data_IF_517992981782
#
_entry.id   IF_517992981782
#
_cell.length_a   1.000
_cell.length_b   1.000
_cell.length_c   1.000
_cell.angle_alpha   90.00
_cell.angle_beta   90.00
_cell.angle_gamma   90.00
#
_symmetry.space_group_name_H-M   'P 1'
#
loop_
_entity.id
_entity.type
_entity.pdbx_description
1 polymer ?
#
# COMPACT_ATOMS: atom_id res chain seq x y z
N UNK A 1 -16.68 7.46 16.97
CA UNK A 1 -17.29 7.54 15.71
C UNK A 1 -16.82 5.70 14.95
N UNK A 2 -18.01 5.32 14.45
CA UNK A 2 -17.51 3.93 13.43
C UNK A 2 -16.88 4.53 12.03
N UNK A 3 -15.85 3.55 11.60
CA UNK A 3 -15.32 3.72 10.40
C UNK A 3 -16.95 4.15 9.18
N UNK A 4 -17.42 3.21 9.29
CA UNK A 4 -19.26 3.44 8.28
C UNK A 4 -19.77 4.95 8.77
N UNK A 5 -20.04 5.56 10.12
CA UNK A 5 -20.80 6.89 10.28
C UNK A 5 -19.81 8.13 9.25
N UNK A 6 -17.85 7.80 9.51
CA UNK A 6 -17.51 8.66 8.95
C UNK A 6 -17.34 8.71 7.54
N UNK A 7 -17.55 7.70 6.85
CA UNK A 7 -17.94 7.52 5.07
C UNK A 7 -19.14 7.69 4.70
N UNK A 8 -20.15 7.76 5.71
CA UNK A 8 -21.53 8.18 5.40
C UNK A 8 -21.59 10.09 5.51
N UNK A 9 -20.67 10.23 6.48
CA UNK A 9 -20.57 12.22 6.70
C UNK A 9 -20.10 12.33 5.58
N UNK A 10 -18.84 11.82 4.98
CA UNK A 10 -18.09 12.14 4.19
C UNK A 10 -18.18 12.55 2.94
N UNK A 11 -19.49 11.20 2.39
CA UNK A 11 -20.30 10.43 1.04
C UNK A 11 -21.48 12.01 1.17
N UNK A 12 -21.33 12.91 2.05
CA UNK A 12 -22.50 14.02 2.16
C UNK A 12 -24.04 12.89 2.00
N UNK A 13 -24.38 11.40 2.40
CA UNK A 13 -25.53 10.78 2.02
C UNK A 13 -25.57 10.01 0.34
N UNK A 14 -24.64 10.08 -0.61
CA UNK A 14 -24.19 9.14 -1.78
C UNK A 14 -24.09 7.95 -1.57
N UNK A 15 -25.23 7.16 -1.78
CA UNK A 15 -25.20 6.02 -1.57
C UNK A 15 -23.87 5.20 -2.40
N UNK A 16 -23.73 5.47 -3.61
CA UNK A 16 -22.47 4.75 -4.42
C UNK A 16 -21.40 5.48 -3.83
N UNK A 17 -20.77 6.24 -2.92
CA UNK A 17 -19.94 6.75 -2.56
C UNK A 17 -19.32 5.73 -1.83
N UNK A 18 -20.40 5.53 -0.62
CA UNK A 18 -20.23 4.43 0.22
C UNK A 18 -20.41 3.28 -0.40
N UNK A 19 -20.97 3.09 -1.05
CA UNK A 19 -20.74 1.35 -1.69
C UNK A 19 -19.61 1.22 -2.51
N UNK A 20 -19.03 2.32 -3.02
CA UNK A 20 -17.35 2.10 -3.38
C UNK A 20 -16.42 1.85 -2.73
N UNK A 21 -16.67 2.78 -1.03
CA UNK A 21 -16.08 2.41 -0.20
C UNK A 21 -15.78 1.50 0.58
N UNK A 22 -16.87 0.58 0.64
CA UNK A 22 -17.08 -0.67 1.24
C UNK A 22 -16.47 -1.76 0.27
N UNK A 23 -16.33 -1.90 -1.22
CA UNK A 23 -16.00 -2.47 -1.70
C UNK A 23 -14.68 -1.93 -2.13
N UNK A 24 -13.90 -1.12 -1.83
CA UNK A 24 -12.67 -0.67 -1.99
C UNK A 24 -11.97 -1.26 -0.49
N UNK A 25 -12.47 -0.85 0.43
CA UNK A 25 -12.02 -2.16 2.18
C UNK A 25 -12.53 -3.33 2.08
N UNK A 26 -12.89 -3.94 1.25
CA UNK A 26 -13.57 -5.21 1.42
C UNK A 26 -12.43 -5.74 0.29
N UNK A 27 -11.94 -4.94 -0.85
CA UNK A 27 -10.82 -5.31 -1.69
C UNK A 27 -9.84 -5.54 -0.49
N UNK A 28 -9.23 -4.47 -0.08
CA UNK A 28 -8.04 -4.41 0.62
C UNK A 28 -8.13 -5.76 1.73
N UNK A 29 -9.04 -5.69 2.39
CA UNK A 29 -8.76 -6.74 2.89
C UNK A 29 -8.97 -8.62 2.92
N UNK A 30 -9.54 -8.58 1.77
CA UNK A 30 -9.56 -9.97 0.57
C UNK A 30 -7.70 -10.17 -0.02
N UNK A 31 -7.03 -9.18 0.15
CA UNK A 31 -6.09 -9.24 -0.34
C UNK A 31 -5.25 -9.54 0.43
N UNK A 32 -5.29 -9.61 1.89
CA UNK A 32 -4.52 -10.28 3.06
C UNK A 32 -4.77 -11.34 3.42
N UNK A 33 -5.56 -11.93 2.81
CA UNK A 33 -6.83 -13.43 2.77
C UNK A 33 -5.39 -14.38 1.80
N UNK A 34 -5.10 -13.75 0.70
CA UNK A 34 -3.93 -14.64 -0.32
C UNK A 34 -2.51 -14.26 -0.11
N UNK A 35 -2.45 -12.76 0.16
CA UNK A 35 -0.91 -12.27 0.60
C UNK A 35 0.12 -13.22 1.20
N UNK A 36 1.10 -13.24 1.17
CA UNK A 36 1.96 -14.13 1.99
C UNK A 36 2.97 -12.95 2.41
N UNK A 37 3.29 -12.55 3.93
CA UNK A 37 3.73 -11.99 4.81
C UNK A 37 5.27 -12.52 5.08
N UNK A 38 5.72 -13.66 4.70
CA UNK A 38 7.11 -13.44 4.44
C UNK A 38 7.55 -13.94 6.08
N UNK A 39 6.44 -15.16 6.81
CA UNK A 39 5.86 -15.64 7.80
C UNK A 39 6.00 -14.27 8.78
N UNK A 40 5.14 -13.11 9.03
CA UNK A 40 5.14 -12.01 9.53
C UNK A 40 6.53 -11.40 9.49
N UNK A 41 7.17 -11.38 8.82
CA UNK A 41 8.18 -10.68 9.04
C UNK A 41 8.71 -9.23 7.74
N UNK A 42 7.64 -9.42 6.51
CA UNK A 42 7.54 -8.34 5.69
C UNK A 42 7.09 -6.86 6.43
N UNK A 43 7.99 -5.24 6.15
CA UNK A 43 7.64 -4.42 6.70
C UNK A 43 6.11 -4.32 6.43
N UNK A 44 5.22 -3.69 7.58
CA UNK A 44 3.61 -3.63 7.93
C UNK A 44 3.31 -2.67 6.71
N UNK A 45 4.04 -1.58 6.37
CA UNK A 45 3.76 -0.67 5.22
C UNK A 45 3.46 -1.15 3.52
N UNK A 46 4.77 -2.38 3.40
CA UNK A 46 4.50 -3.45 2.28
C UNK A 46 3.45 -3.86 2.24
N UNK A 47 3.17 -4.78 3.45
CA UNK A 47 1.63 -5.41 3.24
C UNK A 47 0.75 -4.87 2.55
N UNK A 48 0.47 -3.65 3.86
CA UNK A 48 -1.00 -2.89 3.37
C UNK A 48 -0.64 -2.29 1.79
N UNK A 49 0.25 -1.74 1.94
CA UNK A 49 0.84 -1.41 0.28
C UNK A 49 0.59 -1.66 -0.87
N UNK A 50 0.54 -3.07 -0.75
CA UNK A 50 0.20 -4.71 -2.00
C UNK A 50 -1.32 -4.46 -1.66
N UNK A 51 -1.57 -4.48 -0.92
CA UNK A 51 -3.71 -4.49 -0.42
C UNK A 51 -3.84 -3.23 -1.32
N UNK A 52 -3.16 -2.21 -0.96
CA UNK A 52 -3.76 -1.19 -1.88
C UNK A 52 -3.54 -0.25 -3.39
N UNK A 53 -2.46 -1.19 -3.40
CA UNK A 53 -2.01 -1.44 -4.97
C UNK A 53 -3.00 -1.91 -5.97
N UNK A 54 -3.60 -3.71 -5.07
CA UNK A 54 -4.93 -4.25 -6.06
C UNK A 54 -6.10 -3.26 -5.80
N UNK A 55 -6.52 -2.59 -4.65
CA UNK A 55 -7.83 -1.91 -4.66
C UNK A 55 -7.32 -0.81 -5.73
N UNK A 56 -6.17 0.08 -5.53
CA UNK A 56 -6.31 1.04 -6.81
C UNK A 56 -6.13 0.75 -8.26
N UNK A 57 -5.32 -1.03 -8.56
CA UNK A 57 -5.70 -1.30 -9.83
C UNK A 57 -7.58 -1.86 -10.50
N UNK A 58 -7.91 -2.22 -9.00
CA UNK A 58 -9.21 -2.22 -9.53
C UNK A 58 -10.13 -1.44 -9.27
N UNK A 59 -9.81 -0.20 -10.03
CA UNK A 59 -10.66 1.24 -9.61
C UNK A 59 -11.25 1.94 -8.80
N UNK A 60 -10.84 0.99 -7.84
CA UNK A 60 -11.25 0.87 -6.34
C UNK A 60 -10.68 2.32 -5.20
N UNK A 61 -9.93 3.06 -5.63
CA UNK A 61 -8.89 4.15 -5.10
C UNK A 61 -9.82 5.46 -4.77
N UNK A 62 -9.95 5.63 -3.53
CA UNK A 62 -10.57 6.54 -3.17
C UNK A 62 -10.46 8.02 -3.01
N UNK A 63 -11.59 8.91 -3.95
CA UNK A 63 -11.24 10.39 -4.22
C UNK A 63 -10.30 10.91 -3.24
N UNK A 64 -10.07 10.71 -2.33
CA UNK A 64 -8.63 11.81 -1.59
C UNK A 64 -7.15 11.02 -1.64
N UNK A 65 -6.71 10.05 -2.32
CA UNK A 65 -5.81 9.43 -2.52
C UNK A 65 -4.86 10.24 -3.37
N UNK A 66 -3.55 10.53 -3.37
CA UNK A 66 -2.67 11.58 -3.96
C UNK A 66 -1.24 10.50 -4.15
N UNK A 67 -1.23 10.39 -5.77
CA UNK A 67 -0.07 9.66 -6.13
C UNK A 67 0.79 10.37 -5.51
N UNK A 68 1.42 11.69 -5.77
CA UNK A 68 2.83 12.82 -5.06
C UNK A 68 3.08 12.25 -3.50
N UNK A 69 4.16 11.63 -2.92
CA UNK A 69 4.27 11.68 -1.49
C UNK A 69 4.61 12.87 -1.25
N UNK A 70 4.72 13.02 0.09
CA UNK A 70 5.44 14.28 0.87
C UNK A 70 7.01 14.10 1.10
N UNK A 71 7.28 14.79 1.46
CA UNK A 71 8.98 14.87 1.65
C UNK A 71 9.40 14.23 2.38
N UNK A 72 8.75 13.81 3.73
CA UNK A 72 8.86 13.03 4.81
C UNK A 72 8.43 11.54 5.05
N UNK A 73 7.78 11.49 3.23
CA UNK A 73 7.23 10.22 3.66
C UNK A 73 8.19 9.04 2.74
N UNK A 74 8.17 7.77 3.43
CA UNK A 74 9.00 6.36 2.96
C UNK A 74 8.36 5.56 1.93
N UNK A 75 9.03 5.11 1.31
CA UNK A 75 8.43 4.40 0.53
C UNK A 75 7.61 2.61 1.49
N UNK A 76 7.74 2.64 2.25
CA UNK A 76 7.23 1.44 3.09
C UNK A 76 5.91 2.07 3.93
N UNK A 77 5.44 3.60 3.78
CA UNK A 77 4.91 4.01 4.56
C UNK A 77 3.23 3.70 4.59
N UNK A 78 2.79 2.43 4.06
CA UNK A 78 1.81 1.40 3.89
C UNK A 78 1.04 2.19 2.68
N UNK A 79 -0.17 1.45 2.97
CA UNK A 79 -1.28 2.18 2.42
C UNK A 79 -0.97 2.51 0.45
N UNK A 80 -1.89 3.73 0.52
CA UNK A 80 -1.48 4.73 -1.03
C UNK A 80 -0.26 4.62 -1.14
N UNK A 81 0.36 5.18 -0.45
CA UNK A 81 1.82 5.62 -0.74
C UNK A 81 2.35 4.46 -1.17
N UNK A 82 2.25 3.38 -0.19
CA UNK A 82 3.30 2.22 -0.92
C UNK A 82 2.51 1.72 -1.95
N UNK A 83 1.15 1.72 -2.18
CA UNK A 83 0.97 1.32 -3.39
C UNK A 83 0.67 1.93 -4.57
N UNK A 84 0.95 3.15 -4.48
CA UNK A 84 1.46 4.51 -5.67
C UNK A 84 2.64 3.91 -6.25
N UNK A 85 4.15 3.62 -5.19
CA UNK A 85 5.04 3.17 -5.54
C UNK A 85 5.53 2.09 -6.24
N UNK A 86 4.12 1.02 -5.64
CA UNK A 86 4.80 -0.20 -6.53
C UNK A 86 4.34 -0.19 -7.89
N UNK A 87 3.09 0.84 -8.15
CA UNK A 87 2.31 0.65 -9.17
C UNK A 87 3.59 1.72 -10.04
N UNK A 88 4.15 2.70 -9.72
CA UNK A 88 5.36 2.88 -10.49
C UNK A 88 6.30 2.28 -10.81
N UNK A 89 6.97 1.01 -9.68
CA UNK A 89 7.63 0.35 -9.66
C UNK A 89 7.48 -0.65 -10.83
N UNK A 90 5.86 -1.18 -11.32
CA UNK A 90 5.61 -2.46 -12.17
C UNK A 90 5.81 -1.26 -13.56
N UNK A 91 5.51 0.14 -13.52
CA UNK A 91 6.05 0.74 -15.19
C UNK A 91 7.39 1.24 -15.40
N UNK A 92 7.92 1.47 -14.50
CA UNK A 92 8.99 1.57 -14.83
C UNK A 92 9.98 0.23 -14.91
N UNK A 93 9.88 -0.82 -14.61
CA UNK A 93 10.92 -2.24 -14.89
C UNK A 93 9.86 -2.95 -16.18
N UNK A 94 8.73 -2.22 -16.58
CA UNK A 94 7.87 -2.54 -17.21
C UNK A 94 7.33 -3.78 -17.12
N UNK A 95 7.67 -4.29 -15.95
CA UNK A 95 6.96 -5.66 -15.46
C UNK A 95 5.39 -5.70 -14.61
N UNK A 96 4.28 -6.11 -15.27
CA UNK A 96 3.02 -5.93 -14.76
C UNK A 96 2.72 -7.34 -13.56
N UNK A 97 3.88 -8.39 -13.46
CA UNK A 97 4.43 -9.53 -12.60
C UNK A 97 4.51 -8.93 -11.13
N UNK A 98 5.55 -7.47 -11.15
CA UNK A 98 6.56 -7.22 -10.49
C UNK A 98 5.88 -7.73 -8.63
N UNK A 99 4.35 -7.10 -8.42
CA UNK A 99 3.60 -7.22 -7.37
C UNK A 99 3.57 -8.62 -7.16
N UNK A 100 3.18 -9.79 -7.70
CA UNK A 100 2.85 -11.08 -7.82
C UNK A 100 4.12 -11.91 -7.24
N UNK A 101 5.30 -10.81 -7.90
CA UNK A 101 6.85 -11.99 -8.04
C UNK A 101 7.17 -11.75 -6.13
N UNK A 102 6.88 -10.11 -6.09
CA UNK A 102 6.99 -10.01 -4.60
C UNK A 102 6.42 -10.97 -3.50
N UNK A 103 5.11 -11.03 -3.76
CA UNK A 103 3.94 -12.01 -2.90
C UNK A 103 4.33 -13.10 -3.43
N UNK A 104 4.87 -13.74 -4.17
CA UNK A 104 5.17 -15.25 -4.54
C UNK A 104 6.98 -15.81 -3.83
N UNK A 105 7.46 -14.44 -3.86
CA UNK A 105 9.07 -14.52 -2.87
C UNK A 105 8.75 -14.60 -1.12
N UNK A 106 7.70 -13.96 -1.01
CA UNK A 106 7.01 -14.02 0.40
C UNK A 106 6.80 -14.99 0.97
N UNK A 107 6.37 -15.99 -0.31
CA UNK A 107 5.45 -17.10 0.41
C UNK A 107 7.09 -18.10 1.17
N UNK A 108 8.03 -18.03 0.25
CA UNK A 108 9.27 -19.16 0.89
C UNK A 108 10.12 -18.80 1.68
N UNK A 109 10.33 -17.06 1.93
CA UNK A 109 11.58 -16.32 1.87
C UNK A 109 11.11 -15.26 3.47
N UNK A 110 12.01 -15.56 4.43
CA UNK A 110 12.01 -14.43 5.49
C UNK A 110 12.34 -12.63 4.59
N UNK A 111 11.44 -12.05 5.74
CA UNK A 111 12.34 -10.31 5.27
C UNK A 111 14.21 -10.41 6.20
N UNK A 112 15.02 -10.64 5.31
CA UNK A 112 16.55 -10.28 5.52
C UNK A 112 16.79 -9.52 5.01
N UNK A 113 16.49 -7.99 5.38
CA UNK A 113 16.90 -7.02 5.07
C UNK A 113 16.61 -6.20 3.60
N UNK A 114 15.55 -6.77 3.17
CA UNK A 114 14.71 -6.53 2.20
C UNK A 114 15.26 -7.29 0.63
N UNK A 115 16.49 -8.10 0.91
CA UNK A 115 17.13 -9.45 -0.04
C UNK A 115 16.23 -10.05 -0.78
N UNK A 116 15.00 -10.34 -0.31
CA UNK A 116 13.57 -10.74 -1.19
C UNK A 116 13.20 -9.68 -2.29
N UNK A 117 13.48 -8.53 -1.99
CA UNK A 117 12.86 -7.15 -3.02
C UNK A 117 13.83 -7.28 -3.76
N UNK A 118 15.26 -6.93 -2.95
CA UNK A 118 16.07 -6.72 -4.26
C UNK A 118 16.41 -7.49 -5.38
N UNK A 119 16.02 -8.64 -5.31
CA UNK A 119 16.02 -9.70 -5.88
C UNK A 119 14.76 -9.35 -6.89
N UNK A 120 13.64 -9.08 -6.77
CA UNK A 120 12.78 -9.01 -7.39
C UNK A 120 12.91 -7.58 -8.11
N UNK A 121 13.59 -6.62 -7.80
CA UNK A 121 14.35 -5.20 -8.19
C UNK A 121 15.59 -5.75 -9.35
N UNK A 122 15.39 -7.07 -9.66
CA UNK A 122 17.32 -6.81 -10.27
C UNK A 122 18.38 -6.77 -9.77
N UNK A 123 18.52 -6.25 -8.27
CA UNK A 123 19.02 -5.80 -7.64
C UNK A 123 19.40 -4.18 -7.56
N UNK A 124 18.73 -3.43 -8.18
CA UNK A 124 18.24 -2.09 -7.55
C UNK A 124 17.88 -1.73 -6.13
N UNK A 125 18.35 -0.87 -5.91
CA UNK A 125 18.08 -0.28 -4.16
C UNK A 125 16.99 0.26 -4.35
N UNK A 126 15.74 -0.23 -3.01
CA UNK A 126 14.55 0.45 -3.26
C UNK A 126 14.71 1.95 -2.71
N UNK A 127 15.75 2.25 -1.76
CA UNK A 127 15.64 3.72 -1.88
C UNK A 127 15.67 4.92 -2.68
N UNK A 128 16.70 4.52 -3.35
CA UNK A 128 16.92 5.00 -5.19
C UNK A 128 15.75 5.28 -5.87
N UNK A 129 15.04 3.59 -5.63
CA UNK A 129 14.01 3.85 -6.67
C UNK A 129 13.26 4.90 -5.85
N UNK A 130 12.68 4.56 -4.87
CA UNK A 130 11.63 5.94 -3.65
C UNK A 130 12.64 7.24 -4.38
N UNK A 131 13.69 7.59 -4.28
CA UNK A 131 14.35 9.24 -4.74
C UNK A 131 13.66 9.11 -6.02
N UNK A 132 13.96 8.32 -6.83
CA UNK A 132 13.45 8.50 -8.17
C UNK A 132 11.66 8.66 -8.43
N UNK A 133 11.17 8.34 -8.21
CA UNK A 133 10.20 8.08 -7.93
C UNK A 133 9.71 9.82 -7.43
N UNK A 134 9.85 10.11 -6.11
CA UNK A 134 9.68 11.71 -5.86
C UNK A 134 9.98 12.76 -6.63
N UNK A 135 11.56 12.30 -7.84
CA UNK A 135 11.74 13.16 -8.30
C UNK A 135 10.79 13.65 -9.76
N UNK A 136 9.72 12.20 -9.52
CA UNK A 136 9.43 12.32 -11.15
C UNK A 136 7.98 13.76 -10.64
N UNK A 137 7.75 13.93 -9.60
CA UNK A 137 6.82 14.94 -8.93
C UNK A 137 7.72 16.69 -9.09
N UNK A 138 8.34 16.42 -8.82
CA UNK A 138 10.05 17.49 -8.52
C UNK A 138 9.70 18.30 -9.65
N UNK A 139 9.28 18.08 -11.34
CA UNK A 139 9.41 19.04 -12.03
C UNK A 139 7.81 19.49 -12.53
N UNK A 140 6.72 19.14 -11.12
CA UNK A 140 5.08 19.97 -11.38
C UNK A 140 5.03 20.57 -9.67
N UNK A 141 4.56 21.69 -9.79
CA UNK A 141 4.30 22.46 -8.84
C UNK A 141 3.17 22.14 -7.44
N UNK A 142 3.75 22.52 -6.67
CA UNK A 142 2.94 22.14 -5.54
C UNK A 142 1.95 22.61 -5.34
N UNK A 143 0.86 21.47 -4.91
CA UNK A 143 -0.72 21.56 -4.65
C UNK A 143 -0.93 20.75 -3.37
N UNK A 144 -0.87 21.62 -1.98
CA UNK A 144 -1.36 21.62 -0.35
C UNK A 144 -2.53 21.35 -0.45
N UNK A 145 -2.67 19.84 -0.32
CA UNK A 145 -3.73 19.49 0.63
C UNK A 145 -3.84 18.26 1.20
N UNK A 146 -3.88 18.27 2.53
CA UNK A 146 -3.30 17.47 3.35
C UNK A 146 -4.22 16.54 3.59
N UNK A 147 -4.27 14.87 3.06
CA UNK A 147 -5.31 13.97 3.36
C UNK A 147 -5.28 13.43 4.40
N UNK A 148 -6.16 13.58 5.07
CA UNK A 148 -6.49 12.85 5.93
C UNK A 148 -5.95 11.29 6.51
N UNK A 149 -5.41 11.41 7.44
CA UNK A 149 -4.66 10.20 7.64
C UNK A 149 -5.53 8.89 7.61
N UNK A 150 -5.17 7.69 6.82
CA UNK A 150 -5.40 6.65 6.59
C UNK A 150 -5.69 5.60 7.88
N UNK A 151 -6.98 5.29 8.22
CA UNK A 151 -7.32 4.62 8.92
C UNK A 151 -6.96 3.28 9.22
N UNK A 152 -6.30 2.89 10.27
CA UNK A 152 -5.12 1.46 10.21
C UNK A 152 -6.50 0.42 10.14
N UNK A 153 -6.93 -0.02 9.67
CA UNK A 153 -7.70 -1.45 9.64
C UNK A 153 -6.86 -2.53 10.59
N UNK A 154 -6.13 -2.60 10.33
CA UNK A 154 -5.12 -3.07 11.39
C UNK A 154 -4.31 -3.02 11.88
N UNK A 155 -4.48 -3.30 13.43
CA UNK A 155 -3.72 -2.96 14.44
C UNK A 155 -2.18 -3.80 14.84
N UNK A 156 -1.36 -3.22 15.25
CA UNK A 156 -0.04 -4.04 15.60
C UNK A 156 -0.64 -5.50 16.19
N UNK A 157 -0.40 -7.02 15.84
CA UNK A 157 -0.96 -7.51 17.02
C UNK A 157 0.46 -7.77 18.02
N UNK A 158 0.41 -7.61 18.85
CA UNK A 158 0.72 -7.77 20.19
C UNK A 158 0.34 -9.07 20.61
N UNK A 159 1.57 -10.09 20.48
CA UNK A 159 1.65 -11.43 21.32
C UNK A 159 1.77 -11.92 22.01
N UNK A 160 0.43 -12.86 22.49
CA UNK A 160 0.59 -13.53 23.95
C UNK A 160 -0.34 -14.64 23.35
N UNK A 161 -0.03 -15.59 23.70
CA UNK A 161 1.00 -16.48 24.24
C UNK A 161 0.37 -17.69 25.32
N UNK A 162 0.73 -19.17 23.88
CA UNK A 162 0.14 -20.01 24.39
C UNK A 162 1.10 -20.85 25.70
N UNK A 163 -0.08 -20.92 26.79
CA UNK A 163 0.44 -21.28 28.42
C UNK A 163 0.22 -22.73 28.07
N UNK A 164 1.11 -24.10 28.14
CA UNK A 164 0.46 -25.09 27.98
C UNK A 164 -0.15 -25.48 29.77
#
# INVERSE_FOLDING_TARGET
>A
MSYLEGVLSRSNGDVKRVEHEIDGVLTHELVHAFQYDARGSLPGGLVEGIADWVRGGAGLAPPHWREQPGECDRWDAGYERTGFFLSFLSRHFRDPLLVPKINLAARSDTWDDGALLRRVLGGEDVEELWALYKRTFGDKDQGTDDAPAPVPTHGARSGYGVGY
#
